data_IF_581119597190
#
_entry.id   IF_581119597190
#
_cell.length_a   1.000
_cell.length_b   1.000
_cell.length_c   1.000
_cell.angle_alpha   90.00
_cell.angle_beta   90.00
_cell.angle_gamma   90.00
#
_symmetry.space_group_name_H-M   'P 1'
#
loop_
_entity.id
_entity.type
_entity.pdbx_description
1 polymer ?
#
# COMPACT_ATOMS: atom_id res chain seq x y z
N UNK A 1 2.26 -37.02 -56.28
CA UNK A 1 2.45 -37.59 -54.87
C UNK A 1 3.40 -36.54 -54.07
N UNK A 2 2.92 -35.46 -53.42
CA UNK A 2 3.59 -34.32 -52.38
C UNK A 2 2.49 -33.64 -51.42
N UNK A 3 3.03 -34.13 -50.31
CA UNK A 3 2.07 -33.87 -49.32
C UNK A 3 1.53 -32.32 -49.32
N UNK A 4 0.32 -32.27 -48.62
CA UNK A 4 -0.30 -31.37 -48.36
C UNK A 4 -0.82 -31.34 -46.74
N UNK A 5 0.19 -31.61 -45.98
CA UNK A 5 0.63 -31.16 -44.43
C UNK A 5 0.03 -29.94 -43.78
N UNK A 6 -1.71 -29.86 -43.66
CA UNK A 6 -2.17 -29.52 -42.15
C UNK A 6 -0.98 -28.53 -41.35
N UNK A 7 -1.45 -27.49 -42.10
CA UNK A 7 -0.84 -26.08 -40.96
C UNK A 7 -1.60 -25.80 -39.75
N UNK A 8 -2.49 -26.66 -39.00
CA UNK A 8 -3.33 -26.45 -37.95
C UNK A 8 -1.78 -26.26 -36.92
N UNK A 9 -1.87 -24.56 -36.70
CA UNK A 9 -1.50 -23.74 -35.82
C UNK A 9 -2.08 -23.42 -35.01
N UNK A 10 -2.01 -24.52 -33.85
CA UNK A 10 -2.62 -24.72 -32.55
C UNK A 10 -1.94 -23.32 -31.53
N UNK A 11 -2.91 -22.47 -32.16
CA UNK A 11 -2.42 -20.79 -31.33
C UNK A 11 -2.87 -21.15 -29.60
N UNK A 12 -2.33 -22.28 -29.15
CA UNK A 12 -2.45 -22.21 -27.46
C UNK A 12 -2.82 -20.68 -27.08
N UNK A 13 -2.93 -20.09 -26.39
CA UNK A 13 -3.17 -18.50 -25.73
C UNK A 13 -2.05 -18.98 -24.68
N UNK A 14 -1.07 -18.08 -24.62
CA UNK A 14 -0.30 -17.77 -23.42
C UNK A 14 -0.33 -18.64 -21.84
N UNK A 15 -0.44 -20.20 -21.28
CA UNK A 15 -0.94 -20.11 -20.05
C UNK A 15 -0.23 -18.59 -19.41
N UNK A 16 -0.66 -17.90 -18.89
CA UNK A 16 -0.36 -17.08 -18.05
C UNK A 16 -0.47 -17.52 -17.26
N UNK A 17 0.68 -17.75 -16.52
CA UNK A 17 0.90 -18.19 -15.06
C UNK A 17 0.09 -17.45 -14.02
N UNK A 18 -1.53 -17.31 -13.30
CA UNK A 18 -2.21 -16.81 -12.22
C UNK A 18 -1.24 -17.25 -11.24
N UNK A 19 -0.25 -16.83 -10.76
CA UNK A 19 0.57 -16.83 -9.50
C UNK A 19 -0.58 -15.83 -9.06
N UNK A 20 -0.69 -14.93 -9.25
CA UNK A 20 -1.44 -13.67 -8.18
C UNK A 20 -3.22 -13.32 -8.77
N UNK A 21 -3.92 -13.38 -7.93
CA UNK A 21 -5.21 -13.00 -8.18
C UNK A 21 -5.44 -11.17 -8.22
N UNK A 22 -6.80 -10.93 -8.81
CA UNK A 22 -7.07 -9.56 -8.47
C UNK A 22 -6.54 -8.70 -6.93
N UNK A 23 -6.37 -8.21 -6.42
CA UNK A 23 -6.80 -7.94 -5.62
C UNK A 23 -7.52 -7.30 -4.55
N UNK A 24 -8.75 -7.22 -5.48
CA UNK A 24 -9.79 -7.87 -4.22
C UNK A 24 -9.79 -9.37 -4.36
N UNK A 25 -9.46 -10.47 -4.94
CA UNK A 25 -9.66 -11.90 -4.74
C UNK A 25 -8.53 -12.17 -3.71
N UNK A 26 -7.54 -11.67 -3.82
CA UNK A 26 -6.51 -11.42 -3.06
C UNK A 26 -6.52 -11.54 -1.37
N UNK A 27 -6.88 -10.24 -1.13
CA UNK A 27 -7.84 -9.66 0.37
C UNK A 27 -9.04 -10.84 0.81
N UNK A 28 -9.71 -11.00 0.11
CA UNK A 28 -10.92 -12.27 -0.03
C UNK A 28 -10.32 -13.34 0.73
N UNK A 29 -9.19 -13.94 -0.17
CA UNK A 29 -8.71 -15.23 0.14
C UNK A 29 -7.90 -14.90 1.36
N UNK A 30 -6.90 -14.00 1.81
CA UNK A 30 -6.85 -13.42 2.95
C UNK A 30 -7.08 -13.62 4.22
N UNK A 31 -8.63 -13.36 4.00
CA UNK A 31 -9.52 -13.05 5.10
C UNK A 31 -10.17 -14.32 5.44
N UNK A 32 -10.23 -15.21 3.90
CA UNK A 32 -10.52 -16.84 4.57
C UNK A 32 -9.73 -17.40 4.50
N UNK A 33 -8.13 -17.59 5.00
CA UNK A 33 -7.23 -17.92 5.42
C UNK A 33 -7.27 -17.65 6.89
N UNK A 34 -7.24 -16.74 7.22
CA UNK A 34 -6.97 -15.86 8.45
C UNK A 34 -8.25 -16.23 9.46
N UNK A 35 -9.76 -16.16 8.76
CA UNK A 35 -10.80 -16.98 9.19
C UNK A 35 -10.68 -18.49 9.31
N UNK A 36 -10.07 -19.52 8.57
CA UNK A 36 -9.35 -20.85 8.92
C UNK A 36 -8.74 -20.81 9.74
N UNK A 37 -7.33 -20.02 10.17
CA UNK A 37 -6.78 -19.94 11.11
C UNK A 37 -7.09 -20.04 12.75
N UNK A 38 -8.16 -19.25 12.88
CA UNK A 38 -9.09 -18.69 13.87
C UNK A 38 -10.15 -20.05 14.37
N UNK A 39 -10.54 -20.53 13.25
CA UNK A 39 -11.30 -21.84 13.37
C UNK A 39 -10.72 -22.95 13.99
N UNK A 40 -9.28 -23.19 13.48
CA UNK A 40 -8.49 -24.53 13.97
C UNK A 40 -7.91 -24.06 15.24
N UNK A 41 -7.70 -22.88 15.30
CA UNK A 41 -6.74 -22.57 16.95
C UNK A 41 -8.55 -23.10 17.85
N UNK A 42 -9.33 -22.16 17.46
CA UNK A 42 -10.54 -22.40 18.32
C UNK A 42 -10.76 -24.18 18.49
N UNK A 43 -10.94 -25.14 17.82
CA UNK A 43 -10.96 -26.32 17.51
C UNK A 43 -9.70 -27.15 18.36
N UNK A 44 -8.68 -26.72 18.27
CA UNK A 44 -7.46 -26.72 19.14
C UNK A 44 -7.85 -26.84 20.33
N UNK A 45 -8.62 -25.62 21.02
CA UNK A 45 -9.11 -25.20 22.40
C UNK A 45 -9.78 -25.81 23.08
N UNK A 46 -10.79 -26.65 22.33
CA UNK A 46 -12.01 -27.47 22.84
C UNK A 46 -11.81 -28.24 23.50
N UNK A 47 -10.81 -29.15 23.25
CA UNK A 47 -10.14 -30.27 24.56
C UNK A 47 -9.91 -29.21 25.67
N UNK A 48 -10.23 -28.74 26.54
CA UNK A 48 -10.24 -28.15 27.61
C UNK A 48 -9.10 -28.86 28.63
N UNK A 49 -7.95 -28.16 28.39
CA UNK A 49 -6.76 -29.52 29.33
C UNK A 49 -7.33 -29.39 31.21
N UNK A 50 -7.49 -30.72 31.76
CA UNK A 50 -8.12 -30.91 32.78
C UNK A 50 -7.15 -30.71 33.97
N UNK A 51 -6.13 -29.91 33.97
CA UNK A 51 -4.86 -29.81 34.63
C UNK A 51 -4.14 -28.89 34.03
N UNK A 52 -4.67 -27.26 33.75
CA UNK A 52 -3.93 -26.46 33.34
C UNK A 52 -3.32 -25.70 34.46
N UNK A 53 -1.55 -25.40 33.68
CA UNK A 53 -1.05 -23.99 35.09
C UNK A 53 -1.42 -23.14 35.20
N UNK A 54 -1.38 -22.54 36.23
CA UNK A 54 -2.63 -21.19 36.79
C UNK A 54 -1.83 -20.30 35.68
N UNK A 55 -3.25 -19.64 35.08
CA UNK A 55 -2.96 -18.64 33.92
C UNK A 55 -3.50 -19.21 32.62
N UNK A 56 -3.33 -20.44 31.87
CA UNK A 56 -3.12 -20.82 30.62
C UNK A 56 -4.14 -20.59 30.16
N UNK A 57 -5.42 -20.96 30.67
CA UNK A 57 -6.96 -21.05 30.14
C UNK A 57 -6.82 -19.07 29.66
N UNK A 58 -6.41 -18.44 30.48
CA UNK A 58 -6.94 -16.92 30.18
C UNK A 58 -5.51 -16.77 28.87
N UNK A 59 -5.00 -17.26 29.40
CA UNK A 59 -3.47 -17.51 27.25
C UNK A 59 -4.14 -17.40 26.34
N UNK A 60 -4.83 -18.88 26.92
CA UNK A 60 -5.87 -19.17 25.53
C UNK A 60 -6.79 -18.40 24.95
N UNK A 61 -7.59 -17.89 25.89
CA UNK A 61 -9.29 -16.91 25.83
C UNK A 61 -8.40 -15.48 24.86
N UNK A 62 -7.45 -15.16 25.67
CA UNK A 62 -6.41 -14.40 24.83
C UNK A 62 -5.85 -13.99 23.41
N UNK A 63 -4.91 -15.29 23.13
CA UNK A 63 -4.86 -15.68 22.23
C UNK A 63 -6.09 -15.79 20.48
N UNK A 64 -7.00 -16.52 21.43
CA UNK A 64 -8.51 -16.40 20.63
C UNK A 64 -8.74 -14.58 20.42
N UNK A 65 -8.63 -13.97 20.84
CA UNK A 65 -9.20 -12.53 20.77
C UNK A 65 -8.40 -11.48 20.15
N UNK A 66 -6.94 -12.02 20.23
CA UNK A 66 -6.07 -11.68 19.15
C UNK A 66 -6.44 -11.67 18.22
N UNK A 67 -6.19 -13.23 17.53
CA UNK A 67 -6.91 -14.06 16.08
C UNK A 67 -8.34 -13.13 15.62
N UNK A 68 -9.45 -13.35 16.26
CA UNK A 68 -10.48 -12.27 16.04
C UNK A 68 -9.96 -10.96 15.84
N UNK A 69 -9.29 -10.05 15.96
CA UNK A 69 -8.45 -9.10 15.79
C UNK A 69 -8.53 -8.86 14.47
N UNK A 70 -7.62 -9.90 14.31
CA UNK A 70 -6.56 -10.16 13.08
C UNK A 70 -7.61 -10.42 11.43
N UNK A 71 -9.16 -11.39 12.21
CA UNK A 71 -10.12 -11.09 11.30
C UNK A 71 -10.91 -10.28 10.65
N UNK A 72 -11.13 -9.28 12.07
CA UNK A 72 -11.62 -7.89 11.69
C UNK A 72 -10.51 -6.99 10.96
N UNK A 73 -9.11 -7.21 11.01
CA UNK A 73 -8.30 -6.20 10.33
C UNK A 73 -8.47 -7.04 8.62
N UNK A 74 -8.43 -8.05 8.66
CA UNK A 74 -8.30 -8.60 7.14
C UNK A 74 -9.51 -7.83 6.00
N UNK A 75 -11.12 -8.07 7.39
CA UNK A 75 -12.30 -7.93 6.66
C UNK A 75 -12.24 -6.77 6.62
N UNK A 76 -11.67 -5.59 7.20
CA UNK A 76 -11.67 -4.18 6.95
C UNK A 76 -10.71 -3.80 5.66
N UNK A 77 -9.71 -4.69 5.24
CA UNK A 77 -8.61 -4.79 3.86
C UNK A 77 -9.63 -5.23 3.04
N UNK A 78 -10.57 -6.08 3.02
CA UNK A 78 -11.61 -7.11 1.77
C UNK A 78 -12.40 -5.98 1.55
N UNK A 79 -12.77 -5.34 2.62
CA UNK A 79 -14.41 -4.16 2.39
C UNK A 79 -13.61 -3.00 1.45
N UNK A 80 -12.58 -2.50 1.97
CA UNK A 80 -11.72 -1.52 1.09
C UNK A 80 -11.30 -1.83 -0.35
N UNK A 81 -10.96 -3.05 -0.46
CA UNK A 81 -10.71 -3.42 -1.91
C UNK A 81 -11.96 -3.64 -2.60
N UNK A 82 -13.06 -3.97 -2.29
CA UNK A 82 -14.42 -3.67 -2.46
C UNK A 82 -14.89 -2.58 -2.90
N UNK A 83 -14.33 -1.20 -2.53
CA UNK A 83 -14.26 -0.01 -2.73
C UNK A 83 -15.62 0.62 -1.40
N UNK A 84 -15.67 -0.12 -0.63
CA UNK A 84 -16.43 0.32 0.68
C UNK A 84 -15.66 1.25 1.41
N UNK A 85 -16.05 2.71 1.95
CA UNK A 85 -15.78 3.66 2.33
C UNK A 85 -15.73 3.64 3.48
N UNK A 86 -14.00 4.61 4.53
CA UNK A 86 -14.42 4.68 5.83
C UNK A 86 -15.27 4.78 6.45
N UNK A 87 -16.52 5.98 5.66
CA UNK A 87 -17.72 6.08 6.55
C UNK A 87 -18.49 4.81 6.97
N UNK A 88 -18.62 4.01 5.59
CA UNK A 88 -19.46 2.87 5.31
C UNK A 88 -18.70 1.86 6.37
N UNK A 89 -17.50 1.22 6.81
CA UNK A 89 -17.01 0.80 7.69
C UNK A 89 -16.77 1.18 9.50
N UNK A 90 -16.98 2.46 9.27
CA UNK A 90 -17.14 3.16 10.45
C UNK A 90 -18.79 2.97 11.31
N UNK A 91 -19.84 3.23 9.99
CA UNK A 91 -21.52 2.74 10.20
C UNK A 91 -21.43 1.15 10.58
N UNK A 92 -20.77 -0.09 10.12
CA UNK A 92 -20.96 -1.07 10.23
C UNK A 92 -20.39 -1.53 11.56
N UNK A 93 -18.88 -0.49 12.15
CA UNK A 93 -18.38 -0.78 13.35
C UNK A 93 -19.23 -0.15 14.43
N UNK A 94 -20.07 0.54 14.20
CA UNK A 94 -20.47 1.17 15.63
C UNK A 94 -19.78 2.59 15.79
N UNK A 95 -18.77 2.72 14.91
CA UNK A 95 -18.04 3.96 15.69
C UNK A 95 -18.35 4.91 14.24
N UNK A 96 -17.55 6.26 14.43
CA UNK A 96 -17.36 6.91 13.80
C UNK A 96 -16.07 6.93 12.07
N UNK A 97 -16.64 7.69 11.04
CA UNK A 97 -16.03 7.38 10.30
C UNK A 97 -14.32 7.67 10.56
N UNK A 98 -13.64 9.01 11.50
CA UNK A 98 -12.76 9.14 11.90
C UNK A 98 -11.84 7.85 12.41
N UNK A 99 -12.90 7.79 13.11
CA UNK A 99 -12.26 6.50 14.31
C UNK A 99 -11.94 5.56 13.66
N UNK A 100 -12.45 4.91 12.78
CA UNK A 100 -12.51 3.68 11.53
C UNK A 100 -11.22 3.80 10.93
N UNK A 101 -10.86 5.02 10.58
CA UNK A 101 -9.85 5.51 9.36
C UNK A 101 -8.37 5.34 10.51
N UNK A 102 -8.30 6.01 11.77
CA UNK A 102 -7.42 5.89 12.74
C UNK A 102 -7.03 4.11 13.22
N UNK A 103 -8.71 3.88 13.08
CA UNK A 103 -7.73 2.75 13.77
C UNK A 103 -7.43 1.83 12.44
N UNK A 104 -8.11 1.48 11.64
CA UNK A 104 -7.44 0.65 10.47
C UNK A 104 -6.65 0.72 9.26
N UNK A 105 -6.61 2.44 8.87
CA UNK A 105 -5.81 2.53 8.06
C UNK A 105 -4.39 2.44 7.35
N UNK A 106 -3.81 1.92 8.94
CA UNK A 106 -2.48 1.58 9.10
C UNK A 106 -3.05 0.03 7.93
N UNK A 107 -3.09 -0.85 8.59
CA UNK A 107 -3.87 -2.29 7.72
C UNK A 107 -3.62 -2.36 6.58
N UNK A 108 -4.37 -0.79 6.20
CA UNK A 108 -5.07 -0.58 4.86
C UNK A 108 -4.19 -0.61 3.81
N UNK A 109 -3.17 0.34 4.31
CA UNK A 109 -1.94 0.96 4.05
C UNK A 109 -0.67 -0.39 3.84
N UNK A 110 -0.67 -1.11 5.12
CA UNK A 110 0.62 -2.40 5.09
C UNK A 110 0.31 -3.33 3.93
N UNK A 111 -1.11 -3.28 3.55
CA UNK A 111 -1.55 -4.17 2.52
C UNK A 111 -1.04 -3.85 1.71
N UNK A 112 -1.45 -2.53 1.07
CA UNK A 112 -0.73 -1.84 0.10
C UNK A 112 0.62 -1.89 -0.55
N UNK A 113 1.39 -1.69 0.83
CA UNK A 113 2.68 -1.79 0.85
C UNK A 113 3.62 -3.38 0.47
N UNK A 114 2.48 -4.40 1.16
CA UNK A 114 2.96 -5.73 0.14
C UNK A 114 2.78 -6.25 -0.91
N UNK A 115 2.31 -5.26 -1.56
CA UNK A 115 1.84 -5.89 -3.03
C UNK A 115 0.91 -6.01 -2.95
N UNK A 116 -0.37 -6.16 -2.20
CA UNK A 116 -1.42 -6.48 -2.21
C UNK A 116 -1.81 -7.88 -2.32
N UNK A 117 -0.94 -8.89 -2.06
CA UNK A 117 -0.82 -10.13 -2.10
C UNK A 117 -1.21 -11.09 -0.81
N UNK A 118 -1.90 -12.12 -0.62
CA UNK A 118 -2.39 -12.65 0.41
C UNK A 118 -1.39 -13.64 0.91
N UNK A 119 -0.63 -13.43 -0.23
CA UNK A 119 0.75 -14.74 0.15
C UNK A 119 2.13 -14.44 -0.45
N UNK A 120 3.05 -14.86 0.18
CA UNK A 120 4.21 -15.50 -0.48
C UNK A 120 3.87 -15.15 -2.21
N UNK A 121 5.47 -14.90 -2.59
CA UNK A 121 4.95 -14.71 -4.22
C UNK A 121 5.38 -16.70 -5.16
N UNK A 122 5.96 -17.82 -4.21
CA UNK A 122 6.02 -18.82 -4.74
C UNK A 122 4.74 -19.60 -4.69
N UNK A 123 3.62 -18.96 -3.86
CA UNK A 123 2.73 -19.26 -3.71
C UNK A 123 1.17 -19.01 -5.05
N UNK A 124 0.53 -19.77 -5.22
CA UNK A 124 -0.46 -19.78 -6.11
C UNK A 124 -1.70 -19.78 -5.40
N UNK A 125 -2.41 -18.02 -5.30
CA UNK A 125 -3.46 -17.83 -4.39
C UNK A 125 -4.48 -18.75 -4.88
N UNK A 126 -4.98 -19.10 -5.93
CA UNK A 126 -5.87 -20.22 -6.48
C UNK A 126 -5.93 -20.85 -5.94
N UNK A 127 -4.81 -21.98 -6.37
CA UNK A 127 -4.76 -23.46 -5.64
C UNK A 127 -4.54 -23.03 -4.15
N UNK A 128 -4.41 -22.34 -3.05
CA UNK A 128 -4.40 -22.00 -1.87
C UNK A 128 -5.65 -21.97 -1.66
N UNK A 129 -6.69 -21.23 -2.12
CA UNK A 129 -8.30 -21.37 -1.83
C UNK A 129 -8.73 -22.17 -2.59
N UNK A 130 -8.35 -22.99 -3.33
CA UNK A 130 -9.18 -24.51 -3.34
C UNK A 130 -9.13 -25.30 -2.54
N UNK A 131 -8.05 -25.18 -1.51
CA UNK A 131 -7.65 -26.28 -0.25
C UNK A 131 -8.41 -26.21 0.80
N UNK A 132 -8.44 -24.76 0.81
CA UNK A 132 -9.55 -23.96 2.01
C UNK A 132 -10.79 -24.47 1.44
N UNK A 133 -11.17 -24.77 0.28
CA UNK A 133 -12.53 -24.95 -0.35
C UNK A 133 -12.64 -26.50 0.11
N UNK A 134 -11.76 -27.21 0.07
CA UNK A 134 -11.78 -29.09 0.16
C UNK A 134 -12.06 -29.34 1.62
N UNK A 135 -11.27 -27.98 2.71
CA UNK A 135 -10.99 -28.29 3.95
C UNK A 135 -12.50 -27.87 4.07
N UNK A 136 -13.29 -26.86 4.03
CA UNK A 136 -14.61 -26.35 4.17
C UNK A 136 -15.52 -28.03 3.75
N UNK A 137 -15.87 -27.92 2.75
CA UNK A 137 -16.27 -29.22 2.38
C UNK A 137 -16.36 -30.29 3.45
N UNK A 138 -15.35 -30.55 3.74
CA UNK A 138 -15.38 -31.70 4.79
C UNK A 138 -16.68 -31.53 5.93
N UNK A 139 -16.76 -30.73 6.19
CA UNK A 139 -17.54 -29.60 7.57
C UNK A 139 -18.79 -29.53 6.76
N UNK A 140 -18.70 -28.75 5.75
CA UNK A 140 -20.56 -28.56 5.04
C UNK A 140 -20.28 -29.36 3.44
N UNK A 141 -20.63 -30.09 3.35
CA UNK A 141 -21.00 -30.66 1.97
C UNK A 141 -21.83 -30.43 1.23
N UNK A 142 -22.78 -29.53 1.39
CA UNK A 142 -23.54 -28.90 0.51
C UNK A 142 -22.96 -27.69 0.18
N UNK A 143 -21.72 -26.81 0.46
CA UNK A 143 -20.80 -25.88 0.01
C UNK A 143 -19.61 -25.86 -0.48
N UNK A 144 -19.48 -26.88 -1.40
CA UNK A 144 -18.07 -27.16 -1.57
C UNK A 144 -17.27 -26.15 -2.18
N UNK A 145 -17.16 -25.76 -2.68
CA UNK A 145 -16.54 -24.35 -3.37
C UNK A 145 -16.90 -22.85 -2.66
N UNK A 146 -16.72 -22.69 -1.15
CA UNK A 146 -17.17 -21.57 -0.51
C UNK A 146 -16.07 -20.11 -0.62
N UNK A 147 -15.14 -20.18 -1.05
CA UNK A 147 -14.22 -19.58 -1.24
C UNK A 147 -14.40 -19.38 -3.00
N UNK A 148 -13.56 -20.25 -3.28
CA UNK A 148 -13.63 -19.73 -5.13
C UNK A 148 -14.11 -19.65 -5.94
N UNK A 149 -15.43 -20.03 -5.93
CA UNK A 149 -17.05 -19.40 -5.95
C UNK A 149 -17.14 -17.82 -6.31
N UNK A 150 -16.28 -17.25 -5.46
CA UNK A 150 -17.01 -15.54 -4.76
C UNK A 150 -15.89 -14.87 -5.78
N UNK A 151 -14.56 -15.50 -6.13
CA UNK A 151 -13.33 -14.81 -6.46
C UNK A 151 -13.77 -14.35 -7.77
N UNK A 152 -13.37 -13.41 -8.41
CA UNK A 152 -13.78 -12.26 -9.80
C UNK A 152 -12.94 -13.37 -11.13
N UNK A 153 -11.87 -14.00 -10.18
CA UNK A 153 -10.93 -14.52 -11.10
C UNK A 153 -11.78 -15.58 -11.60
N UNK A 154 -12.89 -16.90 -11.29
CA UNK A 154 -13.34 -17.67 -11.75
C UNK A 154 -15.18 -17.40 -12.06
N UNK A 155 -15.40 -15.94 -11.73
CA UNK A 155 -16.52 -15.49 -12.09
C UNK A 155 -16.72 -14.83 -13.59
N UNK A 156 -15.13 -13.88 -13.99
CA UNK A 156 -15.35 -13.14 -14.89
C UNK A 156 -13.21 -13.09 -15.35
N UNK A 157 -13.43 -14.54 -15.82
CA UNK A 157 -11.78 -15.25 -16.59
C UNK A 157 -11.01 -14.10 -17.87
N UNK A 158 -11.52 -13.52 -18.42
CA UNK A 158 -11.33 -12.19 -18.89
C UNK A 158 -10.45 -11.39 -18.20
N UNK A 159 -11.13 -11.04 -16.98
CA UNK A 159 -10.62 -9.82 -16.31
C UNK A 159 -9.13 -9.43 -15.93
N UNK A 160 -8.75 -10.68 -15.66
CA UNK A 160 -7.04 -11.25 -15.32
C UNK A 160 -5.58 -10.50 -16.24
N UNK A 161 -6.08 -10.09 -17.59
CA UNK A 161 -5.18 -9.33 -18.09
C UNK A 161 -4.86 -7.82 -17.60
N UNK A 162 -6.04 -7.49 -17.34
CA UNK A 162 -6.25 -5.90 -17.01
C UNK A 162 -5.93 -5.87 -15.63
N UNK A 163 -6.82 -6.85 -14.99
CA UNK A 163 -6.12 -6.88 -13.29
C UNK A 163 -4.75 -6.72 -12.97
N UNK A 164 -3.68 -7.77 -13.85
CA UNK A 164 -2.35 -7.57 -13.68
C UNK A 164 -1.73 -6.54 -14.71
N UNK A 165 -2.55 -6.19 -15.24
CA UNK A 165 -1.65 -4.80 -16.01
C UNK A 165 -1.99 -3.32 -14.95
N UNK A 166 -2.99 -3.49 -14.29
CA UNK A 166 -2.95 -2.43 -13.12
C UNK A 166 -2.64 -2.58 -12.29
N UNK A 167 -1.73 -3.51 -11.56
CA UNK A 167 -1.18 -4.60 -10.80
C UNK A 167 0.56 -4.02 -11.20
N UNK A 168 0.98 -4.39 -12.13
CA UNK A 168 2.25 -4.14 -12.48
C UNK A 168 2.39 -2.46 -12.70
N UNK A 169 1.10 -1.71 -13.10
CA UNK A 169 1.42 -0.48 -13.40
C UNK A 169 1.22 0.55 -11.60
N UNK A 170 0.32 -0.10 -10.57
CA UNK A 170 0.70 0.33 -9.31
C UNK A 170 1.91 0.01 -8.65
N UNK A 171 2.93 -1.64 -8.99
CA UNK A 171 3.58 -1.47 -8.12
C UNK A 171 5.24 -0.41 -9.19
N UNK A 172 4.67 -0.33 -10.36
CA UNK A 172 6.22 0.67 -10.93
C UNK A 172 6.06 2.35 -10.10
N UNK A 173 4.70 2.43 -9.75
CA UNK A 173 4.37 3.61 -9.23
C UNK A 173 4.85 3.82 -8.06
N UNK A 174 4.52 3.22 -7.24
CA UNK A 174 5.32 2.89 -5.80
C UNK A 174 6.93 2.83 -5.75
N UNK A 175 7.35 1.91 -6.79
CA UNK A 175 9.14 2.20 -7.00
C UNK A 175 9.25 3.39 -6.76
N UNK A 176 8.95 4.05 -8.17
CA UNK A 176 8.80 5.14 -8.79
C UNK A 176 9.03 6.53 -7.62
N UNK A 177 7.68 6.39 -6.80
CA UNK A 177 7.44 7.26 -5.27
C UNK A 177 8.75 6.83 -4.00
N UNK A 178 9.06 5.83 -4.17
CA UNK A 178 10.02 5.44 -3.13
C UNK A 178 11.49 5.87 -3.30
N UNK A 179 11.88 6.23 -4.60
CA UNK A 179 12.81 6.81 -5.23
C UNK A 179 12.78 8.46 -4.81
N UNK A 180 11.54 8.74 -5.27
CA UNK A 180 11.53 10.60 -5.06
C UNK A 180 11.16 10.45 -3.63
N UNK A 181 11.03 9.93 -2.70
CA UNK A 181 11.26 10.12 -1.08
C UNK A 181 12.33 9.87 -0.71
N UNK A 182 13.39 9.00 -1.02
CA UNK A 182 15.01 9.07 -0.87
C UNK A 182 15.14 10.07 -1.47
N UNK A 183 14.92 10.94 -2.69
CA UNK A 183 15.60 12.23 -3.34
C UNK A 183 15.32 13.78 -2.65
N UNK A 184 13.98 13.58 -2.19
CA UNK A 184 13.45 14.25 -1.19
C UNK A 184 14.11 14.68 0.41
N UNK A 185 14.56 13.20 0.66
CA UNK A 185 15.11 13.06 1.97
C UNK A 185 16.40 14.05 1.60
N UNK A 186 17.02 13.30 0.64
CA UNK A 186 18.29 14.04 0.11
C UNK A 186 18.38 15.64 0.02
N UNK A 187 17.86 15.84 -0.50
CA UNK A 187 17.55 17.64 -0.50
C UNK A 187 17.32 18.08 1.03
N UNK A 188 16.27 17.40 1.91
CA UNK A 188 16.12 17.93 2.92
C UNK A 188 17.73 17.93 4.22
N UNK A 189 18.24 16.93 4.36
CA UNK A 189 19.70 16.96 4.71
C UNK A 189 20.36 17.93 4.32
N UNK A 190 20.80 18.08 2.67
CA UNK A 190 21.34 19.17 2.14
C UNK A 190 20.97 21.08 2.87
N UNK A 191 19.56 20.80 2.71
CA UNK A 191 19.46 21.87 3.30
C UNK A 191 19.38 22.07 4.40
N UNK A 192 19.30 21.01 5.24
CA UNK A 192 19.56 21.20 6.97
C UNK A 192 21.11 21.68 7.04
N UNK A 193 22.57 20.98 5.92
CA UNK A 193 23.62 21.12 6.23
C UNK A 193 23.82 22.73 5.81
N UNK A 194 23.35 23.22 4.48
CA UNK A 194 23.50 24.47 4.10
C UNK A 194 23.15 25.73 5.19
N UNK A 195 21.87 24.96 5.99
CA UNK A 195 21.12 26.06 6.94
C UNK A 195 22.26 26.16 8.18
N UNK A 196 22.84 25.14 8.62
CA UNK A 196 24.23 24.71 9.38
C UNK A 196 25.54 25.69 9.17
N UNK A 197 25.49 25.81 8.01
CA UNK A 197 26.75 26.27 7.36
C UNK A 197 26.51 28.07 6.99
N UNK A 198 25.44 28.22 7.58
CA UNK A 198 24.93 29.91 7.25
C UNK A 198 26.11 30.91 7.32
N UNK A 199 26.14 32.08 6.73
CA UNK A 199 26.89 33.06 6.21
C UNK A 199 27.65 33.85 7.51
N UNK A 200 27.16 33.69 8.51
CA UNK A 200 27.54 34.24 10.21
C UNK A 200 28.75 32.74 10.60
N UNK A 201 29.01 31.88 9.58
CA UNK A 201 29.72 30.75 10.84
C UNK A 201 30.94 30.69 9.81
N UNK A 202 30.96 32.30 8.80
CA UNK A 202 32.10 32.54 8.22
C UNK A 202 33.09 33.75 8.98
N UNK A 203 32.46 34.14 10.03
CA UNK A 203 33.41 35.26 10.53
C UNK A 203 34.47 35.50 11.22
N UNK A 204 35.31 35.49 10.03
CA UNK A 204 36.54 35.94 10.29
C UNK A 204 37.04 37.11 8.80
N UNK A 205 35.80 37.49 8.04
CA UNK A 205 35.98 38.70 7.08
C UNK A 205 35.51 40.06 7.43
N UNK A 206 37.07 40.86 7.39
CA UNK A 206 36.62 42.43 8.28
C UNK A 206 35.97 43.11 6.87
N UNK A 207 36.19 42.55 5.31
CA UNK A 207 35.57 43.58 4.51
C UNK A 207 33.86 43.35 3.96
N UNK A 208 33.20 44.54 4.36
CA UNK A 208 31.32 44.39 4.27
C UNK A 208 31.25 43.95 2.56
N UNK A 209 31.86 44.16 1.34
CA UNK A 209 31.45 43.69 0.02
C UNK A 209 31.90 42.08 -0.27
N UNK A 210 32.89 41.65 0.51
CA UNK A 210 32.94 40.28 0.40
C UNK A 210 32.28 39.22 1.82
N UNK A 211 31.76 40.02 2.34
CA UNK A 211 30.15 39.65 3.56
C UNK A 211 28.99 39.57 2.75
N UNK A 212 28.56 40.56 2.14
CA UNK A 212 27.49 40.93 1.46
C UNK A 212 27.47 40.05 0.30
N UNK A 213 28.80 39.62 -0.41
CA UNK A 213 28.46 38.41 -1.60
C UNK A 213 28.60 37.05 -1.28
N UNK A 214 29.01 36.94 0.02
CA UNK A 214 28.67 35.42 0.93
C UNK A 214 27.16 35.13 1.33
N UNK A 215 26.57 36.52 1.72
CA UNK A 215 24.94 36.07 2.00
C UNK A 215 24.19 35.80 1.33
N UNK A 216 24.33 36.95 -0.58
CA UNK A 216 23.45 36.32 -1.73
C UNK A 216 23.66 35.14 -2.17
N UNK A 217 25.11 34.78 -2.04
CA UNK A 217 25.69 32.96 -3.09
C UNK A 217 25.13 31.78 -1.77
N UNK A 218 25.15 32.29 -0.05
CA UNK A 218 24.01 31.11 0.31
C UNK A 218 22.83 31.32 0.16
N UNK A 219 22.46 32.45 0.13
CA UNK A 219 20.70 32.81 -0.16
C UNK A 219 20.40 31.85 -1.64
N UNK A 220 21.12 32.49 -2.04
CA UNK A 220 20.84 31.60 -4.04
C UNK A 220 21.04 30.03 -3.74
N UNK A 221 22.06 29.63 -2.76
CA UNK A 221 21.94 28.00 -2.55
C UNK A 221 20.68 27.43 -1.94
N UNK A 222 20.83 28.10 -1.05
CA UNK A 222 19.34 27.68 0.03
C UNK A 222 18.15 27.50 -1.41
N UNK A 223 17.78 28.97 -1.97
CA UNK A 223 17.16 29.59 -2.94
C UNK A 223 16.76 28.10 -3.67
N UNK A 224 17.52 27.70 -4.37
CA UNK A 224 17.79 26.81 -5.65
C UNK A 224 17.72 25.06 -4.81
N UNK A 225 17.96 25.15 -3.69
CA UNK A 225 17.63 23.81 -2.82
C UNK A 225 15.95 23.77 -2.85
N UNK A 226 15.60 24.75 -2.13
CA UNK A 226 14.40 24.77 -2.36
C UNK A 226 13.48 24.91 -3.16
N UNK A 227 13.64 25.23 -4.37
CA UNK A 227 12.93 24.86 -5.47
C UNK A 227 13.38 23.67 -6.38
N UNK A 228 14.13 22.45 -6.02
CA UNK A 228 14.38 21.14 -6.35
C UNK A 228 13.76 20.61 -5.34
N UNK A 229 13.21 20.90 -4.20
CA UNK A 229 12.35 20.27 -3.08
C UNK A 229 10.58 20.20 -3.68
N UNK A 230 10.60 21.62 -3.92
CA UNK A 230 8.96 21.22 -4.53
C UNK A 230 9.15 20.99 -5.81
N UNK A 231 10.19 20.74 -6.98
CA UNK A 231 9.52 20.04 -8.09
C UNK A 231 9.77 18.62 -7.78
N UNK A 232 10.48 17.92 -6.20
CA UNK A 232 10.25 16.67 -6.25
C UNK A 232 8.60 16.03 -5.61
N UNK A 233 8.15 17.55 -5.07
CA UNK A 233 6.72 17.18 -3.86
C UNK A 233 5.52 17.40 -5.04
N UNK A 234 5.97 17.84 -6.78
CA UNK A 234 5.07 17.63 -7.98
C UNK A 234 5.19 16.69 -8.54
N UNK A 235 6.30 15.60 -8.84
CA UNK A 235 6.36 14.75 -9.00
C UNK A 235 5.71 13.75 -8.51
N UNK A 236 6.04 13.72 -6.84
CA UNK A 236 5.00 12.77 -6.21
C UNK A 236 3.63 12.83 -6.64
N UNK A 237 3.26 13.95 -6.11
CA UNK A 237 1.55 14.65 -6.32
C UNK A 237 1.20 13.95 -7.57
N UNK A 238 2.19 13.79 -8.71
CA UNK A 238 1.96 13.48 -9.78
C UNK A 238 1.56 12.15 -9.83
N UNK A 239 2.54 11.20 -9.27
CA UNK A 239 2.47 9.63 -8.90
C UNK A 239 1.29 9.58 -8.04
N UNK A 240 0.79 10.12 -7.27
CA UNK A 240 -0.50 9.76 -6.64
C UNK A 240 -1.35 9.88 -7.07
N UNK A 241 -1.33 11.50 -8.15
CA UNK A 241 -2.95 11.17 -9.52
C UNK A 241 -2.88 10.05 -9.90
N UNK A 242 -1.93 9.21 -10.51
CA UNK A 242 -1.61 7.96 -11.43
C UNK A 242 -2.02 6.79 -10.84
N UNK A 243 -1.81 7.07 -9.34
CA UNK A 243 -2.18 5.59 -8.33
C UNK A 243 -3.66 5.91 -7.68
N UNK A 244 -4.76 6.66 -8.39
CA UNK A 244 -5.66 6.90 -7.77
C UNK A 244 -6.37 6.29 -9.07
N UNK A 245 -6.23 5.96 -10.48
CA UNK A 245 -6.69 4.95 -11.66
C UNK A 245 -5.48 4.29 -11.83
N UNK A 246 -4.39 3.49 -11.12
CA UNK A 246 -4.31 2.12 -10.84
C UNK A 246 -4.55 1.52 -9.77
N UNK A 247 -4.96 2.12 -8.60
CA UNK A 247 -5.26 1.52 -7.11
C UNK A 247 -6.74 2.10 -6.70
N UNK A 248 -7.93 1.85 -7.63
CA UNK A 248 -9.03 2.78 -7.36
C UNK A 248 -9.76 2.60 -6.32
N UNK A 249 -9.21 1.37 -5.40
CA UNK A 249 -9.86 1.11 -3.56
C UNK A 249 -9.63 2.18 -2.60
N UNK A 250 -8.10 2.29 -3.58
CA UNK A 250 -7.57 3.76 -2.15
C UNK A 250 -6.90 5.14 -3.01
N UNK A 251 -8.44 5.68 -3.95
CA UNK A 251 -8.04 6.62 -4.70
C UNK A 251 -8.40 7.70 -3.68
N UNK A 252 -9.10 7.91 -2.30
CA UNK A 252 -9.24 8.84 -1.67
C UNK A 252 -8.07 9.12 -0.54
N UNK A 253 -7.25 8.45 -0.57
CA UNK A 253 -5.93 8.55 0.14
C UNK A 253 -5.27 8.76 -0.95
N UNK A 254 -4.76 8.30 -2.36
CA UNK A 254 -4.37 9.18 -2.93
C UNK A 254 -4.38 10.57 -3.44
N UNK A 255 -5.72 11.15 -3.48
CA UNK A 255 -6.31 12.15 -3.82
C UNK A 255 -5.58 13.10 -2.55
N UNK A 256 -5.31 12.58 -1.20
CA UNK A 256 -5.29 13.44 -0.05
C UNK A 256 -3.80 13.51 -0.11
N UNK A 257 -3.24 12.56 -0.46
CA UNK A 257 -1.37 12.58 -0.50
C UNK A 257 -0.53 13.61 -1.68
N UNK A 258 -1.46 13.46 -2.93
CA UNK A 258 -1.31 14.53 -3.58
C UNK A 258 -1.46 15.86 -2.98
N UNK A 259 -2.59 16.32 -2.97
CA UNK A 259 -3.25 17.40 -2.09
C UNK A 259 -1.76 18.06 -1.55
N UNK A 260 -1.49 17.22 -0.41
CA UNK A 260 -0.44 17.61 0.76
C UNK A 260 0.84 17.71 0.14
N UNK A 261 0.97 16.97 -0.89
CA UNK A 261 2.41 17.25 -1.82
C UNK A 261 2.39 18.45 -1.98
N UNK A 262 1.07 18.69 -3.19
CA UNK A 262 1.06 19.88 -3.47
C UNK A 262 1.54 20.87 -2.53
N UNK A 263 0.73 20.94 -1.82
CA UNK A 263 1.07 22.29 -0.34
C UNK A 263 2.12 22.38 -0.17
N UNK A 264 2.59 21.32 0.34
CA UNK A 264 4.10 21.19 0.09
C UNK A 264 5.06 21.70 -0.61
N UNK A 265 5.04 21.62 -1.97
CA UNK A 265 5.52 22.52 -3.11
C UNK A 265 5.41 24.42 -2.89
N UNK A 266 4.18 24.25 -2.65
CA UNK A 266 3.72 25.72 -2.83
C UNK A 266 4.39 25.96 -1.71
N UNK A 267 4.42 25.69 -0.45
CA UNK A 267 5.24 26.82 0.46
C UNK A 267 6.01 26.77 0.23
N UNK A 268 7.06 25.31 -0.05
CA UNK A 268 8.58 25.38 -0.22
C UNK A 268 9.09 26.41 -1.81
N UNK A 269 8.07 26.84 -2.57
CA UNK A 269 8.56 28.07 -3.51
C UNK A 269 8.41 29.09 -3.01
N UNK A 270 7.09 29.48 -1.91
CA UNK A 270 6.88 30.75 -1.20
C UNK A 270 8.19 30.97 -0.18
N UNK A 271 8.66 29.91 0.24
CA UNK A 271 9.93 30.26 0.86
C UNK A 271 11.23 30.75 0.04
N UNK A 272 11.06 30.19 -1.10
CA UNK A 272 12.43 30.23 -2.04
C UNK A 272 11.96 31.90 -2.28
N UNK A 273 10.70 32.47 -3.12
CA UNK A 273 10.79 33.54 -3.45
C UNK A 273 11.16 34.79 -2.19
N UNK A 274 10.40 34.46 -1.02
CA UNK A 274 11.33 35.02 -0.09
C UNK A 274 12.69 35.59 0.12
N UNK A 275 13.72 34.93 0.00
CA UNK A 275 15.39 35.03 -0.04
C UNK A 275 15.01 35.98 -1.21
N UNK A 276 14.61 35.82 -2.15
CA UNK A 276 14.54 37.05 -3.37
C UNK A 276 14.15 38.67 -3.19
N UNK A 277 13.15 38.75 -1.70
CA UNK A 277 12.98 39.91 -1.64
C UNK A 277 13.70 40.46 -0.56
N UNK A 278 14.91 40.21 -0.67
CA UNK A 278 15.63 41.22 0.61
C UNK A 278 16.63 42.14 -0.60
N UNK A 279 16.56 42.03 -1.43
CA UNK A 279 17.30 42.98 -2.80
C UNK A 279 16.30 44.37 -2.79
N UNK A 280 15.32 45.33 -2.21
CA UNK A 280 14.54 45.98 -2.49
C UNK A 280 15.04 47.38 -1.01
#
# INVERSE_FOLDING_TARGET
MTDAADASASSAPAAYELHRLSPRDESRVALALTLRQLVEAALDAVPVDPDPSPGDLLRTALQLQRRMEDVVREAVVAERERGTTWYQIGEAAGITRQSAHEKWYGDVHAWAATGRSALPPDLKTLEVAAEADALYARLRPDRPQAITSGLDAVRFPGSHAYEASLRSRGSALHTRRTDLDAQAKKLNDQYSTLHAQGPAAHSSVDDPHVMLAAYRGHADAVRANRLAIATVHDEIATVYDQLVTAEPSLAEEHRTQADWHRNASEQTRGYADLLNGGEN
#
